data_IF_120096183656
#
_entry.id   IF_120096183656
#
_cell.length_a   1.000
_cell.length_b   1.000
_cell.length_c   1.000
_cell.angle_alpha   90.00
_cell.angle_beta   90.00
_cell.angle_gamma   90.00
#
_symmetry.space_group_name_H-M   'P 1'
#
loop_
_entity.id
_entity.type
_entity.pdbx_description
1 polymer ?
#
# COMPACT_ATOMS: atom_id res chain seq x y z
N UNK A 1 30.48 -15.91 1.86
CA UNK A 1 29.41 -15.57 2.06
C UNK A 1 28.24 -15.59 0.70
N UNK A 2 27.22 -16.68 1.19
CA UNK A 2 26.24 -16.79 -0.68
C UNK A 2 25.40 -16.09 0.25
N UNK A 3 25.30 -14.41 -0.82
CA UNK A 3 24.66 -13.91 -0.63
C UNK A 3 23.35 -14.18 -1.04
N UNK A 4 22.36 -13.86 -0.82
CA UNK A 4 20.70 -14.26 -0.97
C UNK A 4 19.98 -13.83 -2.18
N UNK A 5 20.41 -14.50 -3.54
CA UNK A 5 20.05 -14.51 -4.75
C UNK A 5 19.07 -14.90 -4.36
N UNK A 6 17.85 -14.29 -3.83
CA UNK A 6 16.09 -14.46 -4.00
C UNK A 6 16.26 -14.43 -5.58
N UNK A 7 15.98 -15.71 -6.24
CA UNK A 7 15.68 -15.82 -7.95
C UNK A 7 14.50 -14.91 -7.89
N UNK A 8 14.42 -14.28 -8.10
CA UNK A 8 13.31 -13.02 -8.67
C UNK A 8 12.99 -13.86 -10.20
N UNK A 9 12.08 -14.71 -10.50
CA UNK A 9 11.92 -15.46 -11.48
C UNK A 9 10.52 -14.92 -11.52
N UNK A 10 9.99 -13.97 -12.63
CA UNK A 10 9.12 -12.88 -12.94
C UNK A 10 7.75 -14.19 -13.46
N UNK A 11 7.53 -15.50 -13.15
CA UNK A 11 7.05 -16.37 -14.32
C UNK A 11 6.36 -16.73 -12.79
N UNK A 12 6.29 -16.48 -11.70
CA UNK A 12 5.76 -17.49 -10.49
C UNK A 12 5.67 -16.80 -9.62
N UNK A 13 5.20 -15.52 -10.04
CA UNK A 13 4.95 -14.33 -8.40
C UNK A 13 3.12 -13.81 -8.76
N UNK A 14 2.47 -14.49 -7.49
CA UNK A 14 0.83 -13.96 -7.40
C UNK A 14 1.02 -12.85 -7.46
N UNK A 15 0.97 -11.52 -8.05
CA UNK A 15 1.05 -10.06 -8.03
C UNK A 15 -0.79 -10.01 -7.29
N UNK A 16 -1.18 -9.14 -6.41
CA UNK A 16 -2.23 -8.64 -5.51
C UNK A 16 -2.62 -7.55 -6.31
N UNK A 17 -3.27 -7.47 -7.49
CA UNK A 17 -3.93 -5.70 -8.29
C UNK A 17 -4.44 -5.26 -7.43
N UNK A 18 -4.78 -4.79 -5.91
CA UNK A 18 -4.88 -3.89 -4.85
C UNK A 18 -3.93 -3.07 -4.71
N UNK A 19 -2.86 -4.06 -3.77
CA UNK A 19 -1.19 -3.49 -3.23
C UNK A 19 -0.07 -3.59 -3.92
N UNK A 20 -0.40 -4.20 -5.48
CA UNK A 20 0.67 -5.23 -6.22
C UNK A 20 1.79 -5.68 -5.59
N UNK A 21 1.51 -6.12 -3.96
CA UNK A 21 2.69 -7.26 -3.38
C UNK A 21 2.48 -8.62 -4.11
N UNK A 22 3.54 -9.23 -4.37
CA UNK A 22 3.87 -10.47 -5.13
C UNK A 22 4.04 -11.76 -3.73
N UNK A 23 3.27 -12.45 -4.06
CA UNK A 23 3.47 -13.98 -3.24
C UNK A 23 3.85 -15.01 -4.32
N UNK A 24 4.72 -16.21 -3.36
CA UNK A 24 5.60 -17.33 -3.90
C UNK A 24 4.14 -17.81 -4.40
N UNK A 25 2.99 -18.28 -4.17
CA UNK A 25 1.83 -19.08 -4.12
C UNK A 25 0.23 -18.68 -3.76
N UNK A 26 -0.38 -19.19 -4.67
CA UNK A 26 -2.27 -18.63 -4.97
C UNK A 26 -2.11 -18.71 -4.04
N UNK A 27 -2.42 -19.93 -2.54
CA UNK A 27 -3.12 -19.44 -1.30
C UNK A 27 -2.76 -18.53 -0.54
N UNK A 28 -1.68 -17.76 -0.69
CA UNK A 28 -1.05 -17.15 0.22
C UNK A 28 -1.86 -15.90 -0.39
N UNK A 29 -1.90 -15.06 -2.01
CA UNK A 29 -2.52 -14.38 -2.16
C UNK A 29 -3.79 -14.22 -2.32
N UNK A 30 -5.12 -15.43 -2.26
CA UNK A 30 -6.27 -15.74 -1.78
C UNK A 30 -6.29 -15.27 -0.63
N UNK A 31 -5.53 -16.05 0.14
CA UNK A 31 -5.87 -15.41 1.88
C UNK A 31 -5.43 -13.94 2.33
N UNK A 32 -4.66 -12.93 1.62
CA UNK A 32 -4.57 -11.73 1.56
C UNK A 32 -5.31 -11.10 0.76
N UNK A 33 -6.35 -11.32 -0.50
CA UNK A 33 -7.08 -10.53 -0.82
C UNK A 33 -8.24 -10.33 0.19
N UNK A 34 -8.74 -11.53 0.89
CA UNK A 34 -9.72 -11.65 2.07
C UNK A 34 -9.30 -10.34 2.87
N UNK A 35 -8.01 -10.47 3.29
CA UNK A 35 -7.12 -8.90 4.24
C UNK A 35 -8.34 -7.90 3.60
N UNK A 36 -7.50 -7.91 2.33
CA UNK A 36 -8.40 -6.52 2.19
C UNK A 36 -9.73 -5.93 1.74
N UNK A 37 -10.62 -6.96 1.94
CA UNK A 37 -11.89 -6.80 2.29
C UNK A 37 -12.23 -6.07 3.58
N UNK A 38 -11.68 -7.25 4.11
CA UNK A 38 -11.63 -6.00 6.09
C UNK A 38 -10.88 -5.42 6.35
N UNK A 39 -10.01 -5.30 5.74
CA UNK A 39 -8.73 -3.72 5.61
C UNK A 39 -10.07 -2.35 4.91
N UNK A 40 -10.38 -2.69 3.31
CA UNK A 40 -11.00 -1.39 2.73
C UNK A 40 -12.20 -1.10 3.55
N UNK A 41 -12.90 -2.18 4.62
CA UNK A 41 -14.23 -1.67 5.46
C UNK A 41 -13.29 -1.27 6.55
N UNK A 42 -12.16 -1.42 6.85
CA UNK A 42 -11.67 -0.51 8.07
C UNK A 42 -10.86 0.75 7.53
N UNK A 43 -10.74 0.66 6.77
CA UNK A 43 -9.55 2.25 5.90
C UNK A 43 -11.07 2.88 5.83
N UNK A 44 -10.96 3.65 7.39
CA UNK A 44 -12.30 5.41 6.88
C UNK A 44 -11.29 6.65 6.83
N UNK A 45 -10.12 6.51 6.38
CA UNK A 45 -9.40 8.25 6.99
C UNK A 45 -8.87 7.72 5.39
N UNK A 46 -9.19 8.81 4.65
CA UNK A 46 -8.52 9.00 3.30
C UNK A 46 -7.60 10.01 3.58
N UNK A 47 -6.51 9.90 2.98
CA UNK A 47 -5.47 11.32 3.34
C UNK A 47 -5.99 12.14 1.98
N UNK A 48 -6.59 13.77 2.15
CA UNK A 48 -7.01 14.26 0.90
C UNK A 48 -5.67 15.16 -0.23
N UNK A 49 -4.36 14.05 -0.37
CA UNK A 49 -3.20 14.64 -0.99
C UNK A 49 -2.99 13.54 -2.23
N UNK A 50 -3.11 12.54 -1.87
CA UNK A 50 -3.10 11.29 -2.95
C UNK A 50 -4.17 10.27 -2.52
N UNK A 51 -5.68 10.33 -2.00
CA UNK A 51 -6.25 9.42 -1.47
C UNK A 51 -5.94 7.93 -1.13
N UNK A 52 -4.83 7.47 -0.36
CA UNK A 52 -4.61 7.15 0.40
C UNK A 52 -4.98 6.83 1.35
N UNK A 53 -5.90 5.54 1.80
CA UNK A 53 -6.30 5.10 3.00
C UNK A 53 -6.13 4.59 4.19
N UNK A 54 -6.13 5.22 5.27
CA UNK A 54 -5.84 5.01 6.12
C UNK A 54 -6.45 4.13 7.41
N UNK A 55 -5.93 3.34 8.53
CA UNK A 55 -7.11 2.43 9.08
C UNK A 55 -6.87 3.48 10.53
N UNK A 56 -5.93 4.43 10.66
CA UNK A 56 -6.68 5.21 11.60
C UNK A 56 -6.22 7.12 11.57
N UNK A 57 -6.90 8.08 12.22
CA UNK A 57 -6.48 9.43 11.87
C UNK A 57 -4.85 9.68 11.99
N UNK A 58 -4.34 8.91 12.87
CA UNK A 58 -2.65 9.15 13.66
C UNK A 58 -2.05 8.72 12.36
N UNK A 59 -2.59 7.66 11.41
CA UNK A 59 -0.94 7.01 10.43
C UNK A 59 -0.85 8.14 9.29
N UNK A 60 -3.00 8.79 9.31
CA UNK A 60 -2.83 9.91 8.03
C UNK A 60 -2.24 11.10 8.35
N UNK A 61 -2.11 11.40 9.68
CA UNK A 61 -1.12 12.87 10.06
C UNK A 61 0.20 12.37 9.98
N UNK A 62 0.63 11.16 10.64
CA UNK A 62 2.23 10.86 10.17
C UNK A 62 2.61 10.70 8.74
N UNK A 63 1.80 10.62 7.60
CA UNK A 63 1.39 10.29 5.97
C UNK A 63 1.73 11.15 5.53
N UNK A 64 0.86 12.64 6.03
CA UNK A 64 0.33 14.30 5.32
C UNK A 64 2.33 14.85 5.75
N UNK A 65 3.41 14.34 6.88
CA UNK A 65 4.14 14.72 7.13
C UNK A 65 5.40 14.30 5.99
N UNK A 66 4.88 13.19 5.37
CA UNK A 66 5.50 12.93 4.42
C UNK A 66 6.11 13.92 3.32
N UNK A 67 4.39 13.89 3.09
CA UNK A 67 3.86 15.10 1.74
C UNK A 67 4.99 16.15 2.10
N UNK A 68 4.57 16.92 2.85
CA UNK A 68 5.38 17.85 3.07
C UNK A 68 6.90 18.14 3.19
N UNK A 69 7.58 16.90 3.31
CA UNK A 69 9.07 16.26 3.23
C UNK A 69 9.54 16.54 1.91
N UNK A 70 8.63 15.61 0.99
CA UNK A 70 8.93 15.15 -0.04
C UNK A 70 8.65 16.24 -1.46
N UNK A 71 8.46 17.36 -0.67
CA UNK A 71 8.07 18.74 -1.70
C UNK A 71 6.57 18.57 -2.60
N UNK A 72 6.18 17.52 -2.70
CA UNK A 72 4.61 17.45 -3.16
C UNK A 72 3.49 17.98 -1.87
N UNK A 73 3.71 19.03 -1.62
CA UNK A 73 2.80 19.58 -1.60
C UNK A 73 2.25 20.04 -2.88
N UNK A 74 1.10 19.20 -3.94
CA UNK A 74 0.33 19.83 -4.78
C UNK A 74 -0.67 20.58 -4.21
N UNK A 75 0.04 22.14 -4.56
CA UNK A 75 -0.44 22.91 -4.22
C UNK A 75 -1.59 22.64 -5.43
N UNK A 76 -2.87 22.47 -5.36
CA UNK A 76 -4.10 23.23 -5.79
C UNK A 76 -5.58 22.39 -4.69
N UNK A 77 -6.15 24.11 -4.67
CA UNK A 77 -7.34 24.36 -4.50
C UNK A 77 -8.49 23.11 -3.58
N UNK A 78 -9.26 24.08 -2.64
CA UNK A 78 -10.16 24.48 -2.74
C UNK A 78 -10.65 25.91 -1.85
N UNK A 79 -10.79 27.02 -2.88
CA UNK A 79 -12.04 27.97 -2.53
C UNK A 79 -13.35 27.60 -1.73
#
# INVERSE_FOLDING_TARGET
MIYHRKNHRPDREYICDICTKSFNAQCKLQRHIVSHRTQRFVLRYECPVCAHMFHTKYHVQMHLATHQKEGLIQEENRN
#
